data_IF_434704373875
#
_entry.id   IF_434704373875
#
_cell.length_a   1.000
_cell.length_b   1.000
_cell.length_c   1.000
_cell.angle_alpha   90.00
_cell.angle_beta   90.00
_cell.angle_gamma   90.00
#
_symmetry.space_group_name_H-M   'P 1'
#
loop_
_entity.id
_entity.type
_entity.pdbx_description
1 polymer ?
#
# COMPACT_ATOMS: atom_id res chain seq x y z
N UNK A 1 -7.24 -11.22 -15.59
CA UNK A 1 -7.95 -11.32 -14.38
C UNK A 1 -7.00 -10.45 -13.43
N UNK A 2 -5.38 -10.03 -14.06
CA UNK A 2 -4.62 -8.60 -13.23
C UNK A 2 -5.43 -7.17 -14.14
N UNK A 3 -6.13 -6.77 -14.69
CA UNK A 3 -6.38 -5.44 -14.97
C UNK A 3 -7.86 -5.51 -14.30
N UNK A 4 -8.61 -6.19 -14.04
CA UNK A 4 -9.80 -6.15 -12.90
C UNK A 4 -9.08 -5.39 -11.49
N UNK A 5 -8.27 -6.33 -11.22
CA UNK A 5 -7.56 -6.03 -10.01
C UNK A 5 -7.01 -4.80 -9.97
N UNK A 6 -6.60 -4.41 -10.81
CA UNK A 6 -5.43 -2.92 -11.28
C UNK A 6 -6.50 -1.60 -11.44
N UNK A 7 -8.15 -2.15 -11.94
CA UNK A 7 -9.11 -1.27 -12.00
C UNK A 7 -9.35 -1.30 -10.43
N UNK A 8 -9.78 -2.26 -9.67
CA UNK A 8 -10.18 -2.29 -7.95
C UNK A 8 -9.34 -1.16 -7.36
N UNK A 9 -7.48 -1.61 -7.82
CA UNK A 9 -6.63 -0.59 -7.23
C UNK A 9 -6.82 0.64 -7.07
N UNK A 10 -7.55 1.33 -8.38
CA UNK A 10 -7.33 2.67 -8.87
C UNK A 10 -8.61 3.02 -8.17
N UNK A 11 -9.70 2.12 -8.05
CA UNK A 11 -10.90 2.70 -7.01
C UNK A 11 -10.70 2.72 -6.34
N UNK A 12 -9.98 2.05 -4.97
CA UNK A 12 -9.45 2.10 -3.56
C UNK A 12 -9.10 3.14 -3.66
N UNK A 13 -7.37 3.76 -4.49
CA UNK A 13 -6.81 5.24 -3.93
C UNK A 13 -7.56 5.96 -4.30
N UNK A 14 -8.06 6.10 -5.45
CA UNK A 14 -9.50 7.80 -5.42
C UNK A 14 -10.16 7.53 -4.04
N UNK A 15 -10.84 6.88 -3.87
CA UNK A 15 -11.29 6.64 -2.61
C UNK A 15 -10.80 7.22 -1.43
N UNK A 16 -9.36 6.58 -0.90
CA UNK A 16 -8.89 6.78 0.05
C UNK A 16 -8.07 7.99 -0.02
N UNK A 17 -7.56 8.56 -1.08
CA UNK A 17 -7.03 10.45 -1.60
C UNK A 17 -8.27 10.95 -1.06
N UNK A 18 -9.52 10.94 -1.75
CA UNK A 18 -10.59 11.41 -1.48
C UNK A 18 -10.85 11.86 0.03
N UNK A 19 -11.25 10.71 0.82
CA UNK A 19 -11.55 10.77 2.03
C UNK A 19 -10.41 11.69 2.60
N UNK A 20 -8.91 10.94 2.56
CA UNK A 20 -7.94 12.20 3.04
C UNK A 20 -8.08 13.41 2.64
N UNK A 21 -8.29 13.87 1.68
CA UNK A 21 -8.30 15.50 1.31
C UNK A 21 -10.25 15.95 1.88
N UNK A 22 -10.69 15.07 2.14
CA UNK A 22 -12.02 15.64 2.76
C UNK A 22 -11.87 15.67 4.19
N UNK A 23 -11.01 15.04 4.87
CA UNK A 23 -10.68 14.76 6.24
C UNK A 23 -9.39 16.17 6.85
N UNK A 24 -9.09 16.87 5.34
CA UNK A 24 -8.10 17.94 5.95
C UNK A 24 -7.25 18.11 6.86
N UNK A 25 -6.52 16.70 6.67
CA UNK A 25 -5.31 16.95 7.04
C UNK A 25 -4.03 17.34 6.24
N UNK A 26 -2.74 16.97 6.93
CA UNK A 26 -1.52 17.84 6.29
C UNK A 26 -1.04 17.12 5.34
N UNK A 27 -1.26 17.97 3.91
CA UNK A 27 -0.39 16.87 2.42
C UNK A 27 1.06 17.01 2.88
N UNK A 28 1.72 17.51 4.07
CA UNK A 28 3.39 16.80 3.97
C UNK A 28 3.16 15.75 4.88
N UNK A 29 2.35 15.48 5.61
CA UNK A 29 1.89 14.11 6.27
C UNK A 29 1.89 12.83 5.26
N UNK A 30 1.11 13.50 4.03
CA UNK A 30 0.86 12.34 3.21
C UNK A 30 1.97 12.00 2.80
N UNK A 31 3.34 13.18 2.03
CA UNK A 31 3.98 12.89 1.16
C UNK A 31 5.02 11.91 1.67
N UNK A 32 5.17 12.37 3.33
CA UNK A 32 6.40 11.66 3.99
C UNK A 32 5.76 10.23 4.35
N UNK A 33 4.66 10.14 5.20
CA UNK A 33 4.33 8.48 5.27
C UNK A 33 3.59 8.11 3.71
N UNK A 34 3.59 8.46 2.87
CA UNK A 34 3.26 7.49 1.79
C UNK A 34 4.21 6.67 1.54
N UNK A 35 6.06 7.10 1.40
CA UNK A 35 6.87 6.28 0.94
C UNK A 35 7.33 5.33 2.42
N UNK A 36 6.75 5.47 3.35
CA UNK A 36 7.42 4.31 4.88
C UNK A 36 7.01 3.15 4.33
N UNK A 37 5.87 2.72 3.70
CA UNK A 37 5.37 1.22 3.55
C UNK A 37 6.84 0.82 2.56
N UNK A 38 7.24 1.45 1.18
CA UNK A 38 7.86 0.96 0.77
C UNK A 38 9.30 0.49 1.36
N UNK A 39 10.22 1.40 2.75
CA UNK A 39 11.03 0.94 3.12
C UNK A 39 11.71 -0.63 3.53
N UNK A 40 10.17 -1.34 3.61
CA UNK A 40 10.22 -2.86 3.78
C UNK A 40 11.03 -3.60 2.58
N UNK A 41 10.96 -2.64 1.32
CA UNK A 41 11.86 -3.59 0.57
C UNK A 41 13.18 -3.60 0.89
N UNK A 42 14.06 -2.65 1.59
CA UNK A 42 15.56 -3.08 2.09
C UNK A 42 15.63 -4.55 2.66
N UNK A 43 14.71 -5.36 2.84
CA UNK A 43 14.35 -6.40 3.35
C UNK A 43 15.22 -7.75 2.82
N UNK A 44 14.61 -6.93 1.24
CA UNK A 44 15.58 -7.88 0.09
C UNK A 44 17.03 -8.17 0.22
N UNK A 45 17.56 -7.33 0.44
CA UNK A 45 19.07 -7.40 1.17
C UNK A 45 19.38 -8.62 1.92
N UNK A 46 18.18 -9.00 2.68
CA UNK A 46 18.67 -10.10 3.67
C UNK A 46 17.97 -11.14 2.85
N UNK A 47 17.81 -11.63 1.46
CA UNK A 47 17.16 -11.90 0.00
C UNK A 47 15.91 -12.20 -0.49
N UNK A 48 15.51 -13.07 -1.20
CA UNK A 48 14.24 -12.93 -1.81
C UNK A 48 13.22 -13.46 -1.29
N UNK A 49 13.49 -14.20 0.01
CA UNK A 49 12.29 -14.64 1.08
C UNK A 49 12.26 -14.06 1.89
N UNK A 50 13.11 -13.04 2.49
CA UNK A 50 12.95 -12.53 3.91
C UNK A 50 12.31 -11.38 3.14
N UNK A 51 12.93 -10.66 1.81
CA UNK A 51 11.98 -9.46 1.42
C UNK A 51 10.69 -9.44 1.22
N UNK A 52 10.17 -10.63 0.67
CA UNK A 52 8.68 -10.75 0.20
C UNK A 52 8.07 -10.65 1.63
N UNK A 53 8.38 -11.31 2.45
CA UNK A 53 7.49 -11.51 3.73
C UNK A 53 7.66 -10.38 3.97
N UNK A 54 8.93 -9.62 4.42
CA UNK A 54 8.30 -8.39 4.91
C UNK A 54 7.78 -7.06 3.91
N UNK A 55 8.11 -7.18 3.01
CA UNK A 55 6.78 -6.44 1.94
C UNK A 55 5.95 -6.70 2.02
N UNK A 56 5.25 -7.78 1.88
CA UNK A 56 4.17 -8.49 2.18
C UNK A 56 3.18 -7.75 3.26
N UNK A 57 3.89 -8.22 4.71
CA UNK A 57 3.47 -7.68 5.66
C UNK A 57 2.93 -6.21 5.42
N UNK A 58 3.97 -5.43 4.63
CA UNK A 58 3.74 -4.02 4.57
C UNK A 58 2.78 -3.51 4.27
N UNK A 59 2.23 -4.36 3.20
CA UNK A 59 1.18 -4.35 2.25
C UNK A 59 0.25 -5.05 1.79
N UNK A 60 0.22 -5.84 3.26
CA UNK A 60 -1.59 -5.87 3.62
C UNK A 60 -2.50 -4.95 3.73
N UNK A 61 -3.58 -5.30 3.17
CA UNK A 61 -4.57 -4.30 3.83
C UNK A 61 -5.05 -4.21 5.13
N UNK A 62 -4.60 -5.29 5.61
CA UNK A 62 -5.33 -5.71 6.98
C UNK A 62 -4.85 -4.49 8.48
N UNK A 63 -3.51 -4.34 7.96
CA UNK A 63 -2.87 -3.18 9.19
C UNK A 63 -3.91 -1.46 8.71
N UNK A 64 -3.33 -1.15 7.63
CA UNK A 64 -3.99 0.14 7.44
C UNK A 64 -5.21 0.23 7.65
N UNK A 65 -6.31 -0.53 7.64
CA UNK A 65 -8.04 -1.04 7.63
C UNK A 65 -8.10 -0.94 9.12
N UNK A 66 -7.26 -1.63 9.79
CA UNK A 66 -7.50 -1.55 11.66
C UNK A 66 -6.58 -0.43 11.97
N UNK A 67 -6.01 0.33 11.38
CA UNK A 67 -5.37 1.57 11.86
C UNK A 67 -6.31 2.95 11.95
N UNK A 68 -6.97 2.95 10.34
CA UNK A 68 -7.96 3.52 10.15
C UNK A 68 -8.94 3.70 11.12
N UNK A 69 -9.67 2.54 11.36
CA UNK A 69 -11.27 1.83 11.99
C UNK A 69 -10.66 2.77 13.27
N UNK A 70 -9.57 1.90 14.17
CA UNK A 70 -8.98 2.65 14.81
C UNK A 70 -9.05 4.38 15.48
N UNK A 71 -8.61 4.72 14.54
CA UNK A 71 -8.54 6.08 14.42
C UNK A 71 -9.79 7.08 14.33
N UNK A 72 -11.09 5.80 13.90
CA UNK A 72 -12.49 6.57 13.23
C UNK A 72 -13.14 6.01 14.86
N UNK A 73 -13.04 5.52 15.56
CA UNK A 73 -13.13 4.64 16.44
C UNK A 73 -12.86 6.14 17.46
N UNK A 74 -11.62 6.37 18.01
CA UNK A 74 -11.28 7.26 18.95
C UNK A 74 -11.25 8.97 18.55
N UNK A 75 -11.96 8.79 17.17
CA UNK A 75 -12.09 10.35 16.80
C UNK A 75 -10.44 10.89 16.58
N UNK A 76 -9.56 10.14 16.36
CA UNK A 76 -8.10 10.41 16.06
C UNK A 76 -7.74 11.17 14.79
N UNK A 77 -7.92 12.30 14.22
CA UNK A 77 -7.58 12.68 13.26
C UNK A 77 -5.89 12.46 12.63
N UNK A 78 -5.09 12.18 13.41
CA UNK A 78 -3.72 11.28 12.99
C UNK A 78 -3.84 10.27 12.20
N UNK A 79 -4.69 9.02 13.39
CA UNK A 79 -4.64 8.03 13.17
C UNK A 79 -5.44 7.94 12.14
N UNK A 80 -6.63 8.17 11.72
CA UNK A 80 -7.51 7.99 10.59
C UNK A 80 -6.65 8.40 9.56
N UNK A 81 -5.53 9.38 9.11
CA UNK A 81 -4.85 10.18 8.65
C UNK A 81 -3.53 8.77 7.92
N UNK A 82 -3.05 7.79 8.83
CA UNK A 82 -2.23 7.45 8.75
C UNK A 82 -2.71 5.71 7.91
N UNK A 83 -4.30 5.55 8.02
CA UNK A 83 -4.49 4.50 7.89
C UNK A 83 -5.08 4.70 6.41
N UNK A 84 -5.44 6.44 5.81
CA UNK A 84 -6.19 6.42 4.75
C UNK A 84 -4.74 6.56 3.63
N UNK A 85 -3.84 7.61 4.00
CA UNK A 85 -2.38 7.18 3.48
C UNK A 85 -1.64 5.95 2.59
N UNK A 86 -2.11 4.72 3.87
CA UNK A 86 -1.48 3.60 3.72
C UNK A 86 -1.95 2.54 2.56
N UNK A 87 -3.30 2.70 3.27
CA UNK A 87 -4.44 2.21 2.30
C UNK A 87 -4.54 3.01 0.73
N UNK A 88 -4.17 4.43 0.54
CA UNK A 88 -3.52 4.69 -0.73
C UNK A 88 -2.57 3.97 -1.54
N UNK A 89 -1.37 4.58 -0.59
CA UNK A 89 -0.28 3.65 -0.45
C UNK A 89 -0.68 2.21 -1.17
N UNK A 90 -0.84 1.12 -0.89
CA UNK A 90 -1.00 0.11 -1.61
C UNK A 90 -2.32 -0.11 -2.42
N UNK A 91 -2.73 0.68 -2.59
CA UNK A 91 -4.08 0.66 -3.62
C UNK A 91 -3.24 1.53 -4.65
N UNK A 92 -2.39 2.77 -5.23
CA UNK A 92 -1.66 2.85 -5.96
C UNK A 92 -1.03 2.22 -6.65
N UNK A 93 -0.25 1.25 -5.41
CA UNK A 93 0.69 0.37 -6.13
C UNK A 93 0.00 -1.07 -6.77
N UNK A 94 -1.13 -1.46 -6.35
CA UNK A 94 -1.94 -2.27 -7.00
C UNK A 94 -2.48 -2.11 -8.36
N UNK A 95 -2.99 -0.72 -8.51
CA UNK A 95 -2.94 -0.13 -10.06
C UNK A 95 -1.94 0.13 -10.91
N UNK A 96 -0.99 0.68 -10.57
CA UNK A 96 0.35 0.61 -11.40
C UNK A 96 0.85 -0.94 -11.17
N UNK A 97 0.28 -2.18 -10.84
CA UNK A 97 0.77 -3.51 -11.44
C UNK A 97 1.86 -3.90 -9.89
N UNK A 98 2.09 -3.32 -9.34
CA UNK A 98 2.72 -3.65 -7.78
C UNK A 98 2.01 -4.29 -6.76
N UNK A 99 2.48 -5.51 -6.83
CA UNK A 99 1.30 -6.44 -5.75
C UNK A 99 2.23 -7.02 -4.85
N UNK A 100 1.94 -8.02 -4.10
CA UNK A 100 2.09 -9.00 -2.97
C UNK A 100 2.62 -9.71 -3.96
N UNK A 101 4.64 -10.44 -3.36
CA UNK A 101 5.56 -10.37 -4.07
C UNK A 101 5.70 -12.04 -3.53
N UNK A 102 5.85 -12.76 -5.29
CA UNK A 102 6.68 -14.74 -4.81
C UNK A 102 7.93 -14.23 -3.97
N UNK A 103 8.25 -15.65 -3.40
CA UNK A 103 9.68 -15.45 -2.90
C UNK A 103 10.58 -16.36 -4.07
N UNK A 104 9.84 -16.02 -5.38
CA UNK A 104 10.88 -16.38 -5.97
C UNK A 104 12.10 -14.92 -6.55
N UNK A 105 10.79 -13.85 -6.69
CA UNK A 105 12.17 -12.36 -7.02
C UNK A 105 10.86 -11.38 -6.87
N UNK A 106 11.74 -9.87 -6.60
CA UNK A 106 10.84 -8.84 -6.27
C UNK A 106 9.71 -8.77 -7.64
N UNK A 107 10.56 -9.14 -8.79
CA UNK A 107 9.65 -8.74 -9.94
C UNK A 107 8.29 -9.86 -9.67
N UNK A 108 8.36 -10.52 -9.35
CA UNK A 108 7.42 -11.57 -9.55
C UNK A 108 5.82 -11.31 -8.95
N UNK A 109 5.01 -10.76 -8.64
CA UNK A 109 3.49 -10.70 -7.91
C UNK A 109 2.74 -11.54 -8.84
N UNK A 110 1.59 -11.23 -7.62
CA UNK A 110 0.22 -12.19 -7.54
C UNK A 110 -0.70 -11.48 -9.06
N UNK A 111 0.12 -10.36 -9.71
CA UNK A 111 -0.30 -9.58 -10.43
C UNK A 111 0.06 -9.51 -12.17
N UNK A 112 1.39 -10.48 -11.84
CA UNK A 112 2.03 -10.54 -12.99
C UNK A 112 3.76 -10.26 -12.56
N UNK A 113 4.41 -10.49 -13.97
CA UNK A 113 5.59 -9.85 -13.44
C UNK A 113 5.87 -8.43 -13.72
N UNK A 114 7.13 -7.66 -12.83
CA UNK A 114 6.56 -6.54 -13.49
C UNK A 114 8.50 -6.51 -14.34
N UNK A 115 7.80 -5.66 -15.20
CA UNK A 115 9.09 -4.59 -16.25
C UNK A 115 8.82 -5.14 -17.97
N UNK A 116 9.04 -4.81 -18.53
CA UNK A 116 9.59 -4.81 -20.12
C UNK A 116 8.65 -6.48 -20.59
N UNK A 117 9.42 -7.42 -19.81
CA UNK A 117 8.95 -8.94 -20.28
C UNK A 117 8.08 -9.45 -19.74
N UNK A 118 6.83 -8.69 -19.01
CA UNK A 118 5.83 -9.22 -18.45
C UNK A 118 4.74 -9.55 -19.42
#
# INVERSE_FOLDING_TARGET
MSILLRVEGAMVATLAIGGYSLFGSSWWLFVVLFFVPDISMLAYLKGPKIGAICYNAAHLYVLPLMIWAAGWWSGSKLTVSIGLIWIFHIAIDRALGYGLKFFSAFQDTHLGRIGKNA
#
